data_IF_051569804300
#
_entry.id   IF_051569804300
#
_cell.length_a   1.000
_cell.length_b   1.000
_cell.length_c   1.000
_cell.angle_alpha   90.00
_cell.angle_beta   90.00
_cell.angle_gamma   90.00
#
_symmetry.space_group_name_H-M   'P 1'
#
loop_
_entity.id
_entity.type
_entity.pdbx_description
1 polymer ?
#
# COMPACT_ATOMS: atom_id res chain seq x y z
N UNK A 1 -23.67 -8.34 -8.24
CA UNK A 1 -22.45 -7.58 -8.27
C UNK A 1 -23.10 -6.27 -9.34
N UNK A 2 -22.93 -5.03 -8.46
CA UNK A 2 -23.42 -3.77 -9.28
C UNK A 2 -21.72 -3.07 -9.51
N UNK A 3 -20.72 -3.14 -10.35
CA UNK A 3 -20.06 -2.36 -10.78
C UNK A 3 -19.98 -0.75 -10.88
N UNK A 4 -21.19 -0.40 -10.57
CA UNK A 4 -21.33 1.28 -10.36
C UNK A 4 -20.84 1.39 -9.20
N UNK A 5 -20.05 2.70 -8.21
CA UNK A 5 -19.50 3.21 -7.26
C UNK A 5 -20.99 3.57 -6.83
N UNK A 6 -21.04 3.41 -5.21
CA UNK A 6 -21.76 4.46 -4.78
C UNK A 6 -21.79 5.12 -4.61
N UNK A 7 -22.40 6.36 -4.13
CA UNK A 7 -22.60 8.05 -3.80
C UNK A 7 -21.67 8.37 -2.39
N UNK A 8 -21.68 6.99 -1.87
CA UNK A 8 -20.36 7.41 -0.96
C UNK A 8 -18.86 6.86 -1.13
N UNK A 9 -18.91 5.80 -1.98
CA UNK A 9 -17.90 5.29 -3.13
C UNK A 9 -17.05 6.97 -4.07
N UNK A 10 -17.96 7.20 -3.98
CA UNK A 10 -17.63 8.61 -5.37
C UNK A 10 -17.27 9.73 -4.57
N UNK A 11 -18.19 9.73 -3.18
CA UNK A 11 -17.43 11.29 -2.03
C UNK A 11 -16.23 10.71 -1.53
N UNK A 12 -15.68 9.73 -0.96
CA UNK A 12 -14.38 8.93 -1.15
C UNK A 12 -13.48 9.71 -1.96
N UNK A 13 -13.43 8.78 -3.53
CA UNK A 13 -12.94 9.14 -4.42
C UNK A 13 -12.41 10.72 -4.81
N UNK A 14 -13.18 11.10 -4.70
CA UNK A 14 -13.27 12.73 -4.99
C UNK A 14 -12.43 13.34 -3.60
N UNK A 15 -12.78 13.14 -2.38
CA UNK A 15 -11.93 13.22 -1.13
C UNK A 15 -10.12 12.75 -1.49
N UNK A 16 -10.51 11.53 -1.62
CA UNK A 16 -9.05 10.89 -1.91
C UNK A 16 -8.01 11.87 -2.85
N UNK A 17 -8.65 11.97 -4.15
CA UNK A 17 -8.04 12.50 -5.21
C UNK A 17 -7.65 14.46 -4.75
N UNK A 18 -8.63 15.27 -4.12
CA UNK A 18 -8.26 16.36 -3.70
C UNK A 18 -7.62 16.06 -2.88
N UNK A 19 -7.47 15.88 -1.87
CA UNK A 19 -6.37 15.38 -0.88
C UNK A 19 -5.18 14.81 -1.33
N UNK A 20 -4.76 13.75 -2.00
CA UNK A 20 -3.54 13.69 -2.76
C UNK A 20 -2.82 14.35 -3.89
N UNK A 21 -3.67 15.06 -4.09
CA UNK A 21 -3.58 16.35 -5.68
C UNK A 21 -2.82 17.29 -5.21
N UNK A 22 -2.93 17.60 -3.84
CA UNK A 22 -2.98 19.09 -3.40
C UNK A 22 -1.62 18.58 -2.09
N UNK A 23 -1.74 17.71 -1.06
CA UNK A 23 -0.66 17.62 -0.87
C UNK A 23 0.72 16.33 -0.92
N UNK A 24 0.36 15.53 -2.03
CA UNK A 24 1.65 14.76 -2.89
C UNK A 24 1.99 15.43 -3.54
N UNK A 25 2.74 16.67 -4.06
CA UNK A 25 3.07 17.40 -4.86
C UNK A 25 4.73 17.00 -5.40
N UNK A 26 4.61 16.84 -6.89
CA UNK A 26 6.22 16.58 -7.22
C UNK A 26 7.07 17.15 -6.35
N UNK A 27 6.88 18.17 -5.64
CA UNK A 27 8.34 18.73 -5.00
C UNK A 27 8.38 18.18 -3.87
N UNK A 28 7.18 17.97 -3.02
CA UNK A 28 7.39 16.95 -1.83
C UNK A 28 8.08 15.87 -2.14
N UNK A 29 7.15 15.05 -2.91
CA UNK A 29 8.03 13.60 -3.86
C UNK A 29 9.41 13.59 -3.59
N UNK A 30 9.79 14.69 -4.51
CA UNK A 30 11.40 14.80 -4.50
C UNK A 30 11.97 15.26 -3.31
N UNK A 31 11.58 15.72 -2.32
CA UNK A 31 12.00 15.87 -1.09
C UNK A 31 12.21 14.73 -0.17
N UNK A 32 11.19 13.93 -0.31
CA UNK A 32 11.47 12.31 0.31
C UNK A 32 12.12 11.36 -0.74
N UNK A 33 12.56 11.76 -1.40
CA UNK A 33 13.10 11.21 -2.17
C UNK A 33 14.86 11.50 -2.16
N UNK A 34 14.78 12.52 -1.70
CA UNK A 34 16.32 13.47 -1.07
C UNK A 34 16.43 12.82 0.14
N UNK A 35 15.32 12.39 1.28
CA UNK A 35 15.41 12.27 2.69
C UNK A 35 15.62 10.47 3.01
N UNK A 36 14.40 10.05 3.04
CA UNK A 36 14.58 8.46 3.92
C UNK A 36 13.56 7.82 2.80
N UNK A 37 12.96 8.52 1.87
CA UNK A 37 11.72 7.79 1.02
C UNK A 37 10.68 8.16 1.37
N UNK A 38 10.32 8.79 2.53
CA UNK A 38 9.29 9.00 3.39
C UNK A 38 8.92 10.15 3.36
N UNK A 39 7.34 11.19 2.68
CA UNK A 39 7.06 11.90 3.07
C UNK A 39 6.10 11.74 4.49
N UNK A 40 6.56 11.95 5.60
CA UNK A 40 6.50 12.00 7.02
C UNK A 40 5.05 12.69 7.18
N UNK A 41 5.04 13.85 7.05
CA UNK A 41 3.71 14.80 7.07
C UNK A 41 2.85 15.02 6.07
N UNK A 42 2.44 14.45 5.05
CA UNK A 42 1.25 13.58 4.09
C UNK A 42 1.07 11.91 5.06
N UNK A 43 1.75 11.16 5.48
CA UNK A 43 1.58 10.33 6.04
C UNK A 43 0.91 10.49 7.52
N UNK A 44 1.28 11.94 8.02
CA UNK A 44 0.40 11.93 8.98
C UNK A 44 -0.86 12.68 9.19
N UNK A 45 -0.78 13.35 8.03
CA UNK A 45 -2.25 13.92 7.31
C UNK A 45 -2.53 13.24 6.66
N UNK A 46 -2.95 12.64 6.34
CA UNK A 46 -2.84 10.85 6.00
C UNK A 46 -4.14 10.26 7.01
N UNK A 47 -3.64 9.56 7.84
CA UNK A 47 -3.86 9.14 9.26
C UNK A 47 -4.80 10.20 9.81
N UNK A 48 -4.45 11.30 10.22
CA UNK A 48 -4.80 12.07 11.18
C UNK A 48 -6.53 12.87 11.10
N UNK A 49 -6.24 13.96 9.41
CA UNK A 49 -7.06 14.85 8.63
C UNK A 49 -8.27 14.48 7.93
N UNK A 50 -7.41 13.25 7.07
CA UNK A 50 -8.19 12.12 6.33
C UNK A 50 -9.13 11.56 7.25
N UNK A 51 -8.29 10.39 8.08
CA UNK A 51 -9.00 9.80 8.93
C UNK A 51 -9.05 7.89 7.97
N UNK A 52 -8.74 7.68 6.90
CA UNK A 52 -8.53 6.51 6.15
C UNK A 52 -7.67 5.77 6.45
N UNK A 53 -6.47 6.14 6.93
CA UNK A 53 -5.29 5.10 7.52
C UNK A 53 -6.15 3.32 7.96
N UNK A 54 -7.34 3.35 8.70
CA UNK A 54 -8.15 2.40 9.20
C UNK A 54 -9.32 2.35 8.56
N UNK A 55 -9.34 2.34 7.18
CA UNK A 55 -10.42 2.50 5.62
C UNK A 55 -11.32 0.69 6.29
N UNK A 56 -10.23 -0.07 5.91
CA UNK A 56 -10.90 -1.32 5.55
C UNK A 56 -10.68 -2.60 7.02
N UNK A 57 -10.91 -1.70 7.92
CA UNK A 57 -10.47 -2.46 9.23
C UNK A 57 -11.94 -2.21 10.03
N UNK A 58 -12.51 -3.28 10.62
CA UNK A 58 -13.95 -3.59 11.54
C UNK A 58 -14.18 -2.35 12.52
N UNK A 59 -14.69 -1.64 12.23
CA UNK A 59 -15.25 -0.84 14.10
C UNK A 59 -15.44 -1.19 15.32
N UNK A 60 -15.31 -2.36 15.81
CA UNK A 60 -14.89 -2.94 16.78
C UNK A 60 -13.08 -3.03 17.26
N UNK A 61 -12.23 -3.12 15.90
CA UNK A 61 -10.81 -3.50 16.75
C UNK A 61 -10.22 -1.36 16.16
N UNK A 62 -11.69 -0.42 15.96
CA UNK A 62 -10.81 0.78 15.58
C UNK A 62 -10.45 1.50 14.04
N UNK A 63 -11.15 0.69 13.42
CA UNK A 63 -11.16 0.82 12.04
C UNK A 63 -12.48 1.90 11.41
N UNK A 64 -12.81 2.06 10.29
CA UNK A 64 -13.96 2.96 9.65
C UNK A 64 -15.18 1.97 9.33
N UNK A 65 -14.84 0.64 9.44
CA UNK A 65 -15.81 -0.19 9.02
C UNK A 65 -15.78 -0.38 7.27
N UNK A 66 -15.52 0.27 6.46
CA UNK A 66 -15.76 -0.27 5.21
C UNK A 66 -14.72 -1.20 4.50
N UNK A 67 -14.41 -1.41 3.09
CA UNK A 67 -14.10 -2.86 2.22
C UNK A 67 -12.72 -2.39 1.84
N UNK A 68 -12.36 -3.21 0.96
CA UNK A 68 -11.57 -3.26 0.12
C UNK A 68 -11.48 -2.44 -1.10
N UNK A 69 -12.88 -1.85 -1.61
CA UNK A 69 -13.29 -1.25 -2.23
C UNK A 69 -12.64 0.11 -2.18
N UNK A 70 -13.25 0.56 -0.96
CA UNK A 70 -12.85 1.87 -0.65
C UNK A 70 -11.04 2.05 -0.73
N UNK A 71 -10.32 0.84 0.11
CA UNK A 71 -9.17 0.86 -0.20
C UNK A 71 -8.58 1.37 -1.61
N UNK A 72 -9.14 0.51 -2.34
CA UNK A 72 -8.35 0.30 -3.62
C UNK A 72 -8.77 1.83 -4.33
N UNK A 73 -10.22 2.70 -4.15
CA UNK A 73 -10.51 4.07 -4.76
C UNK A 73 -9.06 5.08 -4.35
N UNK A 74 -8.73 5.05 -2.83
CA UNK A 74 -7.82 5.60 -1.65
C UNK A 74 -6.43 5.17 -2.58
N UNK A 75 -5.92 3.82 -2.42
CA UNK A 75 -4.60 3.63 -3.49
C UNK A 75 -4.45 4.34 -4.96
N UNK A 76 -5.53 4.11 -5.46
CA UNK A 76 -5.65 4.26 -6.87
C UNK A 76 -5.29 6.25 -6.87
N UNK A 77 -5.87 6.87 -6.35
CA UNK A 77 -5.41 8.16 -5.72
C UNK A 77 -4.26 8.57 -5.25
N UNK A 78 -3.63 7.89 -4.57
CA UNK A 78 -2.22 7.90 -4.16
C UNK A 78 -1.15 7.33 -5.04
N UNK A 79 -1.85 6.11 -5.93
CA UNK A 79 -0.43 6.19 -6.60
C UNK A 79 -0.31 7.24 -8.22
N UNK A 80 -1.62 7.71 -8.25
CA UNK A 80 -1.34 9.02 -9.20
C UNK A 80 -0.59 10.13 -9.04
N UNK A 81 -0.55 10.36 -7.78
CA UNK A 81 0.43 11.25 -7.42
C UNK A 81 1.85 11.04 -7.16
N UNK A 82 2.40 9.15 -7.05
CA UNK A 82 3.51 8.83 -6.63
C UNK A 82 3.45 9.46 -4.99
N UNK A 83 2.53 9.12 -4.05
CA UNK A 83 2.47 9.19 -3.26
C UNK A 83 3.70 8.59 -2.03
N UNK A 84 4.90 9.24 -1.44
CA UNK A 84 5.85 8.62 -0.80
C UNK A 84 5.00 8.26 0.77
N UNK A 85 4.49 7.44 0.95
CA UNK A 85 3.71 6.91 2.21
C UNK A 85 3.99 5.51 2.26
N UNK A 86 4.12 4.83 3.83
CA UNK A 86 4.19 3.75 4.06
C UNK A 86 3.08 2.69 3.75
N UNK A 87 1.63 3.08 3.04
CA UNK A 87 0.58 2.63 2.73
C UNK A 87 0.77 0.68 2.43
N UNK A 88 1.48 0.23 2.03
CA UNK A 88 1.62 -1.34 1.69
C UNK A 88 2.07 -1.42 2.67
N UNK A 89 2.97 -1.75 3.43
CA UNK A 89 3.47 -1.88 5.33
C UNK A 89 2.27 -1.71 5.82
N UNK A 90 1.39 -1.13 6.02
CA UNK A 90 0.42 -0.69 6.91
C UNK A 90 -0.62 -1.48 6.77
N UNK A 91 -1.18 -1.49 5.04
CA UNK A 91 -2.19 -2.20 5.07
C UNK A 91 -2.13 -3.97 5.21
N UNK A 92 -0.79 -4.23 4.47
CA UNK A 92 -0.85 -5.48 4.97
C UNK A 92 -0.87 -6.04 6.76
N UNK A 93 -0.29 -5.00 7.80
CA UNK A 93 0.24 -5.46 9.03
C UNK A 93 -1.47 -5.15 9.48
N UNK A 94 -2.35 -4.41 9.42
CA UNK A 94 -2.97 -4.26 9.91
C UNK A 94 -3.87 -5.16 9.73
N UNK A 95 -4.04 -5.43 8.32
CA UNK A 95 -5.31 -6.94 7.77
C UNK A 95 -4.89 -8.05 8.25
N UNK A 96 -3.54 -8.18 8.47
CA UNK A 96 -3.14 -9.75 9.55
C UNK A 96 -3.72 -9.63 10.61
N UNK A 97 -3.40 -8.34 11.27
CA UNK A 97 -3.70 -7.91 12.71
C UNK A 97 -5.10 -8.31 12.76
N UNK A 98 -5.91 -7.86 12.09
CA UNK A 98 -7.74 -7.91 11.92
C UNK A 98 -8.14 -9.41 11.53
N UNK A 99 -7.22 -10.76 10.90
CA UNK A 99 -7.71 -11.45 10.35
C UNK A 99 -6.94 -12.46 11.53
N UNK A 100 -6.46 -12.27 11.96
CA UNK A 100 -5.14 -13.46 12.78
C UNK A 100 -4.77 -12.88 14.21
N UNK A 101 -4.66 -11.80 14.17
CA UNK A 101 -4.55 -11.29 15.51
C UNK A 101 -5.22 -11.68 16.79
N UNK A 102 -4.19 -11.54 18.00
CA UNK A 102 -5.38 -11.45 19.23
C UNK A 102 -5.83 -10.02 19.49
N UNK A 103 -6.52 -9.98 20.57
CA UNK A 103 -6.98 -8.69 20.93
C UNK A 103 -6.06 -8.00 21.65
N UNK A 104 -5.38 -8.86 22.54
CA UNK A 104 -3.93 -7.93 22.86
C UNK A 104 -2.86 -7.45 21.92
N UNK A 105 -3.01 -7.81 20.75
CA UNK A 105 -1.85 -7.45 19.64
C UNK A 105 -2.88 -6.46 19.17
N UNK A 106 -3.87 -6.64 18.78
CA UNK A 106 -4.89 -5.70 18.12
C UNK A 106 -4.89 -4.39 19.22
N UNK A 107 -5.45 -4.29 20.44
CA UNK A 107 -5.31 -3.26 21.07
C UNK A 107 -4.06 -2.82 21.56
N UNK A 108 -2.52 -2.97 21.14
CA UNK A 108 -1.51 -2.47 21.43
C UNK A 108 -0.78 -1.86 20.09
N UNK A 109 -1.57 -2.18 18.65
CA UNK A 109 -0.78 -1.96 17.42
C UNK A 109 -1.98 -0.67 16.55
N UNK A 110 -2.90 -1.06 16.84
CA UNK A 110 -4.27 -0.76 15.66
C UNK A 110 -4.14 0.39 16.04
N UNK A 111 -3.84 1.19 17.00
CA UNK A 111 -4.64 2.60 17.25
C UNK A 111 -3.32 3.50 16.78
N UNK A 112 -2.51 3.46 16.88
CA UNK A 112 -0.99 3.87 16.78
C UNK A 112 -0.55 3.57 15.27
N UNK A 113 -1.12 2.57 14.70
CA UNK A 113 -0.64 2.40 13.20
C UNK A 113 -1.24 3.22 12.36
N UNK A 114 -3.02 2.98 12.79
CA UNK A 114 -4.17 4.02 12.46
C UNK A 114 -4.14 5.63 12.54
N UNK A 115 -3.31 5.95 13.49
CA UNK A 115 -3.09 7.03 13.82
C UNK A 115 -1.76 8.14 13.33
N UNK A 116 -1.20 6.98 12.89
CA UNK A 116 0.13 7.40 12.09
C UNK A 116 1.32 7.61 12.97
N UNK A 117 0.98 7.16 14.28
CA UNK A 117 2.36 7.04 14.86
C UNK A 117 3.10 6.33 15.10
N UNK A 118 3.02 4.75 14.60
CA UNK A 118 3.63 3.92 14.54
C UNK A 118 3.65 3.60 12.71
N UNK A 119 4.88 3.02 12.30
CA UNK A 119 4.85 2.72 10.92
C UNK A 119 5.24 1.12 10.71
N UNK A 120 4.97 0.58 9.79
CA UNK A 120 4.51 -1.33 9.56
C UNK A 120 4.85 -1.25 8.56
N UNK A 121 5.64 -2.55 8.41
CA UNK A 121 6.47 -3.23 7.43
C UNK A 121 6.22 -4.51 7.58
N UNK A 122 6.06 -5.30 6.05
CA UNK A 122 6.06 -6.69 5.88
C UNK A 122 6.85 -7.35 5.37
N UNK A 123 7.12 -8.63 5.88
CA UNK A 123 8.05 -9.72 4.69
C UNK A 123 7.30 -11.08 5.30
N UNK A 124 6.64 -12.09 3.71
CA UNK A 124 5.80 -12.95 3.88
C UNK A 124 6.89 -13.42 2.79
N UNK A 125 6.93 -14.97 3.20
CA UNK A 125 7.23 -16.02 2.61
C UNK A 125 8.74 -15.85 2.18
N UNK A 126 9.80 -15.62 3.43
CA UNK A 126 10.62 -15.23 3.90
C UNK A 126 11.61 -16.57 4.46
N UNK A 127 12.62 -16.83 4.38
CA UNK A 127 13.78 -18.09 5.15
C UNK A 127 14.04 -17.71 6.30
N UNK A 128 12.97 -17.54 7.76
CA UNK A 128 13.38 -17.52 8.88
C UNK A 128 13.17 -18.47 9.35
N UNK A 129 13.98 -19.03 10.57
CA UNK A 129 13.58 -19.85 11.07
C UNK A 129 12.86 -19.70 12.76
N UNK A 130 11.56 -20.21 13.24
CA UNK A 130 11.42 -19.90 14.24
C UNK A 130 11.94 -21.21 15.10
N UNK A 131 12.50 -21.08 16.38
CA UNK A 131 13.29 -21.58 17.88
C UNK A 131 12.41 -21.12 18.78
N UNK A 132 11.30 -22.02 19.39
CA UNK A 132 10.57 -21.68 20.39
C UNK A 132 9.45 -20.34 20.14
N UNK A 133 10.10 -19.84 21.05
CA UNK A 133 9.55 -17.94 21.17
C UNK A 133 10.80 -16.88 20.02
N UNK A 134 11.56 -17.46 19.58
CA UNK A 134 12.69 -16.79 18.95
C UNK A 134 12.40 -17.09 17.51
N UNK A 135 13.20 -16.09 16.68
CA UNK A 135 13.21 -15.76 15.19
C UNK A 135 14.66 -15.46 14.99
N UNK A 136 14.87 -16.73 13.86
CA UNK A 136 16.88 -16.07 13.60
C UNK A 136 16.57 -16.16 12.11
N UNK A 137 16.96 -14.93 10.85
CA UNK A 137 17.18 -15.66 9.53
C UNK A 137 17.78 -14.35 8.77
N UNK A 138 16.80 -14.10 7.87
CA UNK A 138 17.01 -12.75 6.84
C UNK A 138 16.65 -12.64 5.83
N UNK A 139 15.33 -11.16 6.45
CA UNK A 139 14.59 -10.97 5.14
C UNK A 139 14.86 -9.68 4.24
N UNK A 140 14.26 -10.00 3.21
CA UNK A 140 15.45 -9.10 2.38
C UNK A 140 13.97 -8.27 1.33
N UNK A 141 14.56 -6.78 0.93
CA UNK A 141 13.39 -6.35 -0.01
C UNK A 141 12.40 -5.70 1.05
N UNK A 142 12.52 -5.52 1.92
CA UNK A 142 11.29 -5.25 3.17
C UNK A 142 10.65 -4.11 2.86
N UNK A 143 9.69 -3.05 2.12
CA UNK A 143 9.60 -2.41 1.96
C UNK A 143 9.50 -1.39 2.88
N UNK A 144 10.04 -0.01 3.01
CA UNK A 144 9.92 1.03 4.28
C UNK A 144 10.20 0.46 5.81
N UNK A 145 10.76 -0.93 5.52
CA UNK A 145 11.47 -1.65 6.76
C UNK A 145 12.55 -0.95 7.39
N UNK A 146 12.84 -0.18 7.35
CA UNK A 146 14.04 0.72 7.82
C UNK A 146 13.60 1.93 8.62
N UNK A 147 12.05 2.15 8.60
CA UNK A 147 11.08 3.08 8.82
C UNK A 147 10.55 2.99 9.75
N UNK A 148 10.12 1.18 9.99
CA UNK A 148 9.11 0.63 10.59
C UNK A 148 9.71 0.65 12.11
N UNK A 149 8.02 0.52 12.88
CA UNK A 149 8.55 0.11 14.23
C UNK A 149 8.05 -0.93 14.74
N UNK A 150 7.14 -2.08 13.96
CA UNK A 150 7.09 -3.04 13.47
C UNK A 150 6.65 -3.91 12.29
N UNK A 151 7.19 -5.02 12.39
CA UNK A 151 6.99 -5.66 11.31
C UNK A 151 6.81 -7.05 11.51
N UNK A 152 5.51 -7.18 10.10
CA UNK A 152 5.16 -8.58 10.06
C UNK A 152 6.44 -9.72 9.16
N UNK A 153 6.80 -10.58 10.18
CA UNK A 153 7.49 -11.24 9.33
C UNK A 153 6.53 -12.91 9.30
N UNK A 154 6.69 -13.64 8.12
CA UNK A 154 6.01 -14.84 7.80
C UNK A 154 6.77 -15.66 6.66
N UNK A 155 6.39 -16.73 7.02
CA UNK A 155 7.20 -18.21 6.46
C UNK A 155 5.83 -19.31 6.07
N UNK A 156 6.02 -20.13 5.95
CA UNK A 156 5.00 -21.61 5.41
C UNK A 156 4.49 -22.02 7.12
N UNK A 157 5.24 -21.85 7.87
CA UNK A 157 5.27 -21.84 9.23
C UNK A 157 4.50 -21.55 10.23
N UNK A 158 4.22 -19.96 10.11
CA UNK A 158 3.38 -18.95 10.54
C UNK A 158 3.80 -17.71 10.50
N UNK A 159 3.25 -16.86 11.70
CA UNK A 159 3.38 -15.38 11.36
C UNK A 159 3.08 -14.50 12.45
N UNK A 160 4.39 -13.89 12.82
CA UNK A 160 4.95 -12.95 14.05
C UNK A 160 5.06 -12.01 13.61
N UNK A 161 5.04 -10.98 14.60
CA UNK A 161 5.06 -9.63 14.85
C UNK A 161 6.62 -9.33 15.85
N UNK A 162 7.10 -8.98 15.01
CA UNK A 162 8.78 -8.10 15.99
C UNK A 162 8.49 -6.78 15.79
N UNK A 163 9.04 -6.32 17.26
CA UNK A 163 9.64 -4.54 17.16
C UNK A 163 10.64 -4.41 16.27
N UNK A 164 11.02 -3.33 15.33
CA UNK A 164 11.89 -2.91 14.73
C UNK A 164 13.61 -2.46 16.12
N UNK A 165 13.13 -2.31 16.87
CA UNK A 165 14.09 -1.89 17.85
C UNK A 165 14.29 -3.34 19.23
N UNK A 166 14.01 -4.66 18.60
CA UNK A 166 14.38 -5.20 19.74
C UNK A 166 15.59 -5.62 19.24
N UNK A 167 16.28 -6.35 20.45
CA UNK A 167 17.69 -6.67 20.63
C UNK A 167 17.43 -8.04 19.69
N UNK A 168 18.65 -8.12 18.48
CA UNK A 168 18.87 -9.06 17.68
C UNK A 168 18.31 -8.93 16.16
N UNK A 169 17.61 -7.72 16.57
CA UNK A 169 17.24 -6.89 15.20
C UNK A 169 18.43 -6.13 14.69
N UNK A 170 18.96 -6.46 13.27
CA UNK A 170 19.48 -5.68 12.46
C UNK A 170 18.66 -4.92 11.41
N UNK A 171 18.73 -3.70 11.02
CA UNK A 171 18.16 -3.34 9.63
C UNK A 171 19.04 -2.20 8.74
N UNK A 172 18.97 -2.66 7.38
CA UNK A 172 20.11 -1.87 6.49
C UNK A 172 19.39 -1.37 5.00
N UNK A 173 19.24 -0.03 5.43
CA UNK A 173 18.61 0.10 3.96
C UNK A 173 19.03 0.40 3.07
N UNK A 174 18.31 0.08 1.62
CA UNK A 174 19.12 -0.14 0.19
C UNK A 174 18.98 1.30 -0.35
N UNK A 175 20.00 1.36 -1.27
CA UNK A 175 19.82 2.38 -2.38
C UNK A 175 19.10 1.58 -3.64
N UNK A 176 18.00 2.15 -3.71
CA UNK A 176 16.76 1.61 -4.87
C UNK A 176 17.00 2.35 -6.03
N UNK A 177 16.09 2.13 -6.86
CA UNK A 177 15.68 3.19 -8.02
C UNK A 177 14.83 3.63 -7.64
N UNK A 178 14.03 3.11 -7.44
CA UNK A 178 12.58 4.04 -6.85
C UNK A 178 13.08 4.31 -5.42
N UNK A 179 13.09 5.64 -5.03
CA UNK A 179 13.38 6.34 -4.10
C UNK A 179 12.09 6.49 -3.03
N UNK A 180 10.85 6.44 -3.40
CA UNK A 180 9.60 6.62 -2.80
C UNK A 180 9.22 5.09 -1.95
N UNK A 181 9.73 4.16 -2.48
CA UNK A 181 9.60 2.79 -1.69
C UNK A 181 10.63 2.69 -1.33
N UNK A 182 11.59 3.04 -0.47
CA UNK A 182 12.92 2.67 0.17
C UNK A 182 12.21 0.80 0.66
N UNK A 183 13.54 0.27 0.56
CA UNK A 183 13.59 -0.95 1.09
C UNK A 183 14.92 -1.55 1.51
N UNK A 184 14.48 -1.97 2.54
CA UNK A 184 16.04 -2.82 3.22
C UNK A 184 15.87 -4.06 3.85
N UNK A 185 17.12 -5.02 4.22
CA UNK A 185 17.34 -6.09 4.61
C UNK A 185 17.21 -6.10 6.51
N UNK A 186 16.29 -6.81 6.84
CA UNK A 186 16.31 -7.09 8.27
C UNK A 186 16.76 -8.26 8.64
N UNK A 187 17.36 -8.28 9.01
CA UNK A 187 18.46 -9.54 10.05
C UNK A 187 18.11 -9.67 11.74
N UNK A 188 17.41 -11.11 11.53
CA UNK A 188 17.15 -11.42 13.19
C UNK A 188 17.95 -12.29 13.52
N UNK A 189 18.43 -12.45 14.77
CA UNK A 189 19.78 -13.12 15.58
C UNK A 189 18.63 -13.29 16.91
N UNK A 190 18.20 -14.28 17.16
CA UNK A 190 17.26 -14.86 18.31
C UNK A 190 16.34 -13.87 18.87
N UNK A 191 15.43 -13.17 17.99
CA UNK A 191 14.79 -12.13 18.55
C UNK A 191 13.54 -12.57 19.10
N UNK A 192 13.20 -11.91 19.68
CA UNK A 192 12.03 -12.17 20.65
C UNK A 192 10.57 -11.65 19.93
N UNK A 193 9.76 -12.51 19.57
CA UNK A 193 8.37 -12.32 18.59
C UNK A 193 7.27 -12.66 18.99
N UNK A 194 6.79 -12.14 18.56
CA UNK A 194 4.74 -12.40 18.92
C UNK A 194 4.26 -12.94 17.50
N UNK A 195 3.97 -14.25 18.36
CA UNK A 195 3.13 -15.07 17.44
C UNK A 195 1.47 -15.19 17.01
N UNK A 196 1.39 -14.60 16.04
CA UNK A 196 0.09 -13.76 15.13
C UNK A 196 -0.82 -15.74 16.02
N UNK A 197 -1.76 -15.44 16.59
CA UNK A 197 -2.54 -17.39 17.05
C UNK A 197 -3.76 -17.45 15.72
N UNK A 198 -3.62 -17.18 14.70
CA UNK A 198 -4.31 -17.41 13.34
C UNK A 198 -3.19 -16.78 11.87
N UNK A 199 -2.41 -17.83 11.64
CA UNK A 199 -1.35 -17.30 10.83
C UNK A 199 -1.60 -17.38 9.62
N UNK A 200 -2.56 -18.58 9.16
CA UNK A 200 -2.76 -18.57 7.54
C UNK A 200 -3.78 -17.48 7.29
N UNK A 201 -4.51 -16.74 8.57
CA UNK A 201 -5.70 -16.07 8.25
C UNK A 201 -4.97 -14.75 7.90
N UNK A 202 -4.00 -14.36 9.16
CA UNK A 202 -3.29 -13.45 8.59
C UNK A 202 -2.20 -13.01 7.54
N UNK A 203 -1.83 -14.08 7.09
CA UNK A 203 -1.05 -13.89 5.68
C UNK A 203 -2.11 -13.85 4.43
N UNK A 204 -2.83 -14.66 4.73
CA UNK A 204 -3.83 -14.37 3.66
C UNK A 204 -4.59 -13.30 3.71
N UNK A 205 -4.58 -12.42 4.35
CA UNK A 205 -5.61 -11.17 4.55
C UNK A 205 -4.39 -9.84 3.92
N UNK A 206 -3.43 -10.65 4.70
CA UNK A 206 -1.67 -9.24 4.40
C UNK A 206 -1.87 -9.37 3.09
N UNK A 207 -1.66 -10.29 2.58
CA UNK A 207 -1.44 -10.45 0.55
C UNK A 207 -2.91 -10.16 0.26
N UNK A 208 -3.51 -10.23 0.29
CA UNK A 208 -4.73 -9.72 -0.30
C UNK A 208 -4.75 -8.24 -0.08
N UNK A 209 -4.86 -7.69 1.02
CA UNK A 209 -4.48 -6.27 1.03
C UNK A 209 -3.12 -5.46 0.55
N UNK A 210 -2.22 -6.10 0.45
CA UNK A 210 -0.97 -6.02 -0.13
C UNK A 210 -1.61 -5.88 -1.47
N UNK A 211 -1.50 -6.57 -2.56
CA UNK A 211 -2.16 -7.00 -4.06
C UNK A 211 -3.02 -6.03 -4.19
N UNK A 212 -4.03 -5.75 -3.73
CA UNK A 212 -5.09 -4.97 -3.85
C UNK A 212 -4.60 -3.35 -4.02
N UNK A 213 -3.64 -3.13 -3.06
CA UNK A 213 -3.03 -1.42 -2.79
C UNK A 213 -1.89 -1.50 -4.10
N UNK A 214 -1.07 -2.75 -3.98
CA UNK A 214 -0.11 -2.44 -5.46
C UNK A 214 -0.67 -2.26 -6.54
N UNK A 215 -1.54 -3.28 -6.76
CA UNK A 215 -2.14 -2.93 -8.42
C UNK A 215 -3.07 -1.47 -7.89
N UNK A 216 -4.01 -1.24 -7.47
CA UNK A 216 -4.12 0.11 -7.39
C UNK A 216 -3.56 1.33 -7.63
N UNK A 217 -2.55 1.43 -6.49
CA UNK A 217 -1.18 2.54 -6.68
C UNK A 217 -0.87 2.51 -8.63
N UNK A 218 -0.63 1.08 -8.37
CA UNK A 218 0.03 1.01 -10.21
C UNK A 218 -1.02 1.79 -11.52
N UNK A 219 -2.32 1.11 -11.11
CA UNK A 219 -3.72 1.81 -11.56
C UNK A 219 -3.78 3.31 -12.32
N UNK A 220 -3.44 3.74 -10.39
CA UNK A 220 -3.32 5.06 -10.61
C UNK A 220 -2.42 6.13 -11.09
N UNK A 221 -1.06 5.67 -11.30
CA UNK A 221 -0.23 6.25 -11.63
C UNK A 221 -0.05 6.04 -13.41
N UNK A 222 -0.62 4.89 -13.74
CA UNK A 222 -0.90 4.70 -15.25
C UNK A 222 -2.05 5.38 -15.88
N UNK A 223 -2.93 5.66 -15.06
CA UNK A 223 -4.17 6.82 -15.68
C UNK A 223 -3.43 7.81 -15.70
N UNK A 224 -2.95 8.85 -14.55
CA UNK A 224 -2.18 10.08 -14.51
C UNK A 224 -1.20 9.86 -15.30
N UNK A 225 -0.34 8.79 -15.80
CA UNK A 225 0.53 8.67 -16.75
C UNK A 225 0.14 9.26 -18.49
N UNK A 226 -0.77 8.36 -18.37
CA UNK A 226 -1.47 8.60 -19.82
C UNK A 226 -2.31 9.87 -19.95
N UNK A 227 -2.64 10.23 -18.91
CA UNK A 227 -3.85 12.01 -18.97
C UNK A 227 -2.65 13.14 -19.61
N UNK A 228 -1.21 12.90 -18.20
CA UNK A 228 -0.22 13.94 -18.91
C UNK A 228 0.20 13.88 -20.45
N UNK A 229 0.24 12.64 -20.55
CA UNK A 229 0.98 12.07 -22.33
C UNK A 229 0.01 13.13 -23.08
N UNK A 230 -1.42 12.61 -22.83
CA UNK A 230 -2.73 13.02 -24.25
C UNK A 230 -2.17 14.53 -23.69
N UNK A 231 -2.22 15.02 -23.14
CA UNK A 231 -1.93 16.68 -22.41
C UNK A 231 -0.75 17.07 -23.54
N UNK A 232 0.11 16.66 -22.87
CA UNK A 232 1.16 17.15 -23.67
C UNK A 232 1.55 16.92 -25.26
N UNK A 233 0.56 15.63 -25.75
CA UNK A 233 0.49 15.43 -27.01
C UNK A 233 -0.61 16.49 -27.88
N UNK A 234 -1.31 16.92 -27.28
CA UNK A 234 -1.98 18.33 -27.48
C UNK A 234 -1.82 19.69 -27.95
N UNK A 235 -0.60 19.71 -26.88
CA UNK A 235 0.17 20.67 -27.33
C UNK A 235 1.68 21.04 -27.49
N UNK A 236 2.25 19.65 -27.74
CA UNK A 236 3.61 19.35 -28.57
C UNK A 236 3.44 19.49 -29.86
N UNK A 237 3.53 20.04 -30.72
CA UNK A 237 4.16 20.68 -32.24
C UNK A 237 5.88 19.97 -32.49
N UNK A 238 5.15 19.16 -33.20
CA UNK A 238 6.17 18.94 -34.31
C UNK A 238 5.57 18.53 -36.16
N UNK A 239 6.37 18.68 -36.53
CA UNK A 239 6.24 18.92 -38.32
C UNK A 239 5.22 19.70 -38.51
N UNK A 240 4.72 20.91 -38.28
CA UNK A 240 3.87 22.06 -38.40
C UNK A 240 2.33 21.54 -38.05
N UNK A 241 2.11 20.30 -36.93
CA UNK A 241 1.21 20.33 -36.25
C UNK A 241 1.30 19.40 -34.23
N UNK A 242 0.55 19.65 -34.03
CA UNK A 242 0.36 19.12 -32.71
C UNK A 242 0.15 17.79 -32.86
N UNK A 243 1.76 16.58 -31.92
CA UNK A 243 1.91 15.89 -32.12
C UNK A 243 0.37 14.22 -31.93
N UNK A 244 -0.82 14.76 -31.01
CA UNK A 244 -1.46 13.82 -30.74
C UNK A 244 -2.52 14.25 -32.17
N UNK A 245 -2.47 15.01 -34.08
CA UNK A 245 -2.99 14.67 -34.87
C UNK A 245 -2.40 13.37 -35.55
N UNK A 246 -1.29 12.71 -35.31
CA UNK A 246 -0.64 11.62 -36.08
C UNK A 246 -1.40 10.36 -35.86
N UNK A 247 -2.28 9.74 -36.45
CA UNK A 247 -3.10 8.40 -36.10
C UNK A 247 -1.62 7.57 -35.41
N UNK A 248 -1.11 6.97 -35.66
CA UNK A 248 -0.09 6.24 -35.10
C UNK A 248 -0.07 6.58 -33.85
N UNK A 249 0.14 7.61 -32.99
CA UNK A 249 0.09 8.33 -31.66
C UNK A 249 -0.98 7.96 -30.97
N UNK A 250 -2.49 8.11 -32.12
CA UNK A 250 -3.80 8.45 -32.01
C UNK A 250 -3.79 6.87 -31.56
N UNK A 251 -3.77 5.94 -31.84
CA UNK A 251 -4.09 4.53 -31.77
C UNK A 251 -3.30 3.84 -30.89
N UNK A 252 -1.69 3.82 -30.29
CA UNK A 252 -1.07 4.14 -29.12
C UNK A 252 -1.91 4.36 -27.89
N UNK A 253 -2.36 5.85 -28.11
CA UNK A 253 -2.95 6.03 -26.41
C UNK A 253 -4.34 5.47 -26.46
N UNK A 254 -5.27 5.22 -27.69
CA UNK A 254 -6.36 4.59 -27.49
C UNK A 254 -5.99 3.12 -26.66
N UNK A 255 -5.36 2.01 -27.09
CA UNK A 255 -4.81 0.71 -26.98
C UNK A 255 -4.22 0.94 -25.41
N UNK A 256 -3.58 2.21 -24.89
CA UNK A 256 -3.16 2.47 -23.26
C UNK A 256 -4.30 2.22 -22.87
N UNK A 257 -5.57 3.22 -23.33
CA UNK A 257 -6.75 3.15 -22.76
C UNK A 257 -7.77 2.05 -22.19
N UNK A 258 -7.45 1.37 -23.58
CA UNK A 258 -7.95 -0.43 -23.46
C UNK A 258 -7.53 -0.82 -21.56
N UNK A 259 -5.94 -1.28 -22.42
CA UNK A 259 -5.85 -1.83 -20.90
C UNK A 259 -5.60 -1.00 -19.41
N UNK A 260 -5.97 -0.11 -19.49
CA UNK A 260 -5.74 0.48 -17.99
C UNK A 260 -7.72 0.47 -17.84
N UNK A 261 -8.58 0.10 -18.93
CA UNK A 261 -9.71 0.07 -18.27
C UNK A 261 -10.22 -1.21 -17.68
N UNK A 262 -9.40 -1.94 -18.84
CA UNK A 262 -9.57 -3.57 -18.36
C UNK A 262 -8.51 -4.13 -16.85
N UNK A 263 -7.43 -2.93 -16.62
CA UNK A 263 -6.64 -3.48 -15.23
C UNK A 263 -7.49 -2.53 -14.21
N UNK A 264 -8.14 -1.79 -14.39
CA UNK A 264 -9.07 -0.85 -13.38
C UNK A 264 -10.60 -1.58 -12.90
N UNK A 265 -10.88 -2.76 -13.84
CA UNK A 265 -12.32 -3.47 -13.95
C UNK A 265 -11.51 -4.56 -12.92
N UNK A 266 -10.55 -5.39 -13.16
CA UNK A 266 -10.12 -6.61 -12.24
C UNK A 266 -9.54 -6.03 -10.84
N UNK A 267 -8.91 -4.64 -11.25
CA UNK A 267 -8.59 -4.42 -9.68
C UNK A 267 -10.12 -4.33 -8.48
N UNK A 268 -10.32 -3.68 -9.13
CA UNK A 268 -12.22 -3.78 -8.34
C UNK A 268 -12.85 -4.76 -8.21
N UNK A 269 -12.95 -5.82 -9.20
CA UNK A 269 -13.43 -6.89 -9.04
C UNK A 269 -12.82 -7.78 -7.84
N UNK A 270 -11.49 -7.74 -7.97
CA UNK A 270 -10.40 -8.59 -6.76
C UNK A 270 -11.34 -7.71 -5.45
N UNK A 271 -11.04 -6.69 -5.60
CA UNK A 271 -11.51 -5.55 -4.09
C UNK A 271 -12.91 -6.35 -3.71
N UNK A 272 -13.88 -6.16 -4.58
CA UNK A 272 -15.18 -6.56 -4.31
C UNK A 272 -15.52 -8.52 -4.09
N UNK A 273 -14.73 -9.27 -4.34
CA UNK A 273 -14.45 -10.49 -4.21
C UNK A 273 -13.50 -11.13 -2.74
N UNK A 274 -12.81 -9.99 -2.54
CA UNK A 274 -12.46 -10.31 -0.77
C UNK A 274 -13.56 -9.58 -0.04
N UNK A 275 -14.01 -8.54 -0.35
CA UNK A 275 -15.48 -8.09 0.88
C UNK A 275 -16.49 -9.26 0.60
N UNK A 276 -16.56 -9.56 -0.42
CA UNK A 276 -17.66 -10.35 -0.56
C UNK A 276 -17.56 -11.95 0.16
N UNK A 277 -16.25 -12.31 0.04
CA UNK A 277 -15.42 -13.69 0.63
C UNK A 277 -15.26 -14.50 -0.60
N UNK A 278 -15.51 -14.31 -1.60
CA UNK A 278 -15.86 -15.51 -2.49
C UNK A 278 -14.36 -16.23 -2.85
N UNK A 279 -14.46 -17.30 -3.30
CA UNK A 279 -13.77 -18.58 -3.75
C UNK A 279 -12.56 -17.50 -4.89
N UNK A 280 -12.77 -16.74 -5.10
CA UNK A 280 -11.93 -16.34 -6.09
C UNK A 280 -10.72 -14.78 -5.70
N UNK A 281 -11.58 -14.49 -3.89
CA UNK A 281 -10.44 -13.78 -3.50
C UNK A 281 -9.10 -14.73 -3.05
#
# INVERSE_FOLDING_TARGET
MDFAFTDEQRMIQETAQAFFTENATSERTRAAMAGDGMDARLWTDFCQELGLAGVALPEDIGGVGLGMVELAIIAEAAGAQVSAIPMLGHVMVTQALAAGGSDAQRERWIAALTGGEAIAAAALEDDVAATGDTLSGTVRFVPHGALAHVLLIANGEGAWLVEAGAEGVAITAHTTMDQTRPMATVKLSNVASDPLPHPAAAIAAARAGGMIVLSAEALGGAQETLDRTVSYAKDRVQFGRAIGSFQAYKHRLADMMIEIEQARSAVYWAACAVDEGTEEA
#
